data_IF_994932596202
#
_entry.id   IF_994932596202
#
_cell.length_a   1.000
_cell.length_b   1.000
_cell.length_c   1.000
_cell.angle_alpha   90.00
_cell.angle_beta   90.00
_cell.angle_gamma   90.00
#
_symmetry.space_group_name_H-M   'P 1'
#
loop_
_entity.id
_entity.type
_entity.pdbx_description
1 polymer ?
#
# COMPACT_ATOMS: atom_id res chain seq x y z
N UNK A 1 -22.43 35.38 -14.28
CA UNK A 1 -21.43 34.34 -14.78
C UNK A 1 -20.12 34.50 -14.75
N UNK A 2 -19.42 34.59 -13.47
CA UNK A 2 -17.78 34.08 -13.51
C UNK A 2 -17.03 32.59 -14.06
N UNK A 3 -16.63 32.35 -14.80
CA UNK A 3 -15.62 31.77 -15.14
C UNK A 3 -13.81 31.63 -13.97
N UNK A 4 -14.16 30.53 -13.29
CA UNK A 4 -13.10 30.77 -12.54
C UNK A 4 -12.01 29.30 -13.62
N UNK A 5 -11.08 30.11 -13.94
CA UNK A 5 -9.73 29.60 -14.82
C UNK A 5 -9.36 29.06 -13.51
N UNK A 6 -9.23 27.85 -13.94
CA UNK A 6 -8.04 26.62 -12.79
C UNK A 6 -6.98 26.93 -14.12
N UNK A 7 -5.26 27.52 -13.02
CA UNK A 7 -4.11 27.34 -13.77
C UNK A 7 -3.43 26.18 -12.88
N UNK A 8 -3.63 25.26 -13.76
CA UNK A 8 -2.24 24.32 -13.71
C UNK A 8 -0.86 24.21 -13.95
N UNK A 9 -0.56 24.43 -13.07
CA UNK A 9 1.39 24.97 -13.21
C UNK A 9 1.90 23.85 -13.19
N UNK A 10 2.29 23.53 -14.43
CA UNK A 10 3.75 22.25 -14.58
C UNK A 10 4.55 22.58 -14.61
N UNK A 11 5.40 22.37 -13.80
CA UNK A 11 7.01 22.83 -13.49
C UNK A 11 7.42 22.38 -14.85
N UNK A 12 7.96 23.02 -15.94
CA UNK A 12 8.95 22.29 -17.28
C UNK A 12 10.21 22.41 -16.46
N UNK A 13 11.05 21.50 -16.45
CA UNK A 13 12.53 21.65 -16.25
C UNK A 13 13.13 21.59 -17.67
N UNK A 14 13.57 23.05 -17.95
CA UNK A 14 14.72 23.37 -18.61
C UNK A 14 15.91 22.30 -19.03
N UNK A 15 16.02 21.20 -20.31
CA UNK A 15 17.26 20.75 -20.00
C UNK A 15 18.14 21.65 -21.42
N UNK A 16 18.88 22.47 -21.14
CA UNK A 16 19.72 23.12 -22.22
C UNK A 16 20.49 21.62 -22.74
N UNK A 17 20.43 21.88 -24.39
CA UNK A 17 21.33 21.20 -24.82
C UNK A 17 22.35 21.38 -24.90
N UNK A 18 23.37 20.92 -24.46
CA UNK A 18 25.28 20.94 -25.12
C UNK A 18 25.34 19.88 -26.39
N UNK A 19 26.41 20.69 -27.16
CA UNK A 19 26.94 20.11 -28.46
C UNK A 19 27.14 18.43 -28.69
N UNK A 20 26.32 18.06 -30.01
CA UNK A 20 27.29 16.61 -30.01
C UNK A 20 28.59 16.95 -30.75
N UNK A 21 29.27 16.29 -30.54
CA UNK A 21 30.58 15.99 -31.15
C UNK A 21 30.51 14.24 -31.13
N UNK A 22 30.54 14.39 -32.20
CA UNK A 22 30.36 12.55 -33.14
C UNK A 22 31.84 11.83 -32.48
N UNK A 23 31.71 10.71 -31.53
CA UNK A 23 32.55 9.72 -31.29
C UNK A 23 31.91 8.50 -31.41
N UNK A 24 31.89 7.10 -32.58
CA UNK A 24 31.67 6.12 -32.24
C UNK A 24 32.35 5.88 -31.59
N UNK A 25 31.34 5.40 -30.62
CA UNK A 25 31.29 4.31 -28.97
C UNK A 25 30.19 4.13 -29.05
N UNK A 26 29.44 2.71 -28.75
CA UNK A 26 28.11 2.63 -28.57
C UNK A 26 27.58 3.30 -27.37
N UNK A 27 25.99 3.75 -27.95
CA UNK A 27 25.99 4.37 -26.76
C UNK A 27 24.93 3.60 -25.87
N UNK A 28 25.51 3.19 -24.67
CA UNK A 28 24.82 3.22 -23.28
C UNK A 28 23.75 3.48 -23.01
N UNK A 29 22.53 3.26 -23.44
CA UNK A 29 21.21 3.57 -23.26
C UNK A 29 21.78 3.22 -21.61
N UNK A 30 21.72 4.49 -20.93
CA UNK A 30 21.68 3.79 -19.21
C UNK A 30 20.19 4.24 -19.38
N UNK A 31 19.40 2.81 -19.01
CA UNK A 31 17.73 2.98 -18.91
C UNK A 31 17.58 3.67 -17.37
N UNK A 32 16.76 4.64 -17.52
CA UNK A 32 16.31 4.59 -16.16
C UNK A 32 15.43 3.52 -15.54
N UNK A 33 16.14 2.82 -14.99
CA UNK A 33 15.89 1.76 -14.07
C UNK A 33 15.14 1.93 -13.02
N UNK A 34 14.25 0.87 -12.50
CA UNK A 34 14.00 1.24 -11.15
C UNK A 34 15.09 1.35 -9.84
N UNK A 35 14.95 2.06 -9.26
CA UNK A 35 15.51 2.55 -8.03
C UNK A 35 14.59 2.86 -6.71
N UNK A 36 15.66 2.39 -5.39
CA UNK A 36 14.83 2.67 -3.89
C UNK A 36 16.15 3.92 -3.89
N UNK A 37 15.38 5.22 -3.23
CA UNK A 37 16.03 6.19 -2.96
C UNK A 37 15.64 6.39 -1.38
N UNK A 38 16.49 7.59 -0.34
CA UNK A 38 15.42 7.90 1.00
C UNK A 38 15.05 8.81 -0.01
N UNK A 39 13.88 8.93 1.01
CA UNK A 39 12.78 10.23 0.51
C UNK A 39 12.72 11.34 1.12
N UNK A 40 13.80 11.72 1.54
CA UNK A 40 14.08 13.20 2.10
C UNK A 40 15.71 13.19 1.48
N UNK A 41 16.48 12.40 0.95
CA UNK A 41 18.23 13.28 0.53
C UNK A 41 18.17 12.61 -0.91
N UNK A 42 17.22 11.61 -1.39
CA UNK A 42 17.47 11.30 -2.89
C UNK A 42 18.83 10.60 -2.83
N UNK A 43 19.30 9.90 -1.50
CA UNK A 43 20.54 9.23 -1.54
C UNK A 43 20.23 7.68 -2.22
N UNK A 44 20.57 6.91 -3.17
CA UNK A 44 20.56 5.52 -3.43
C UNK A 44 20.52 4.97 -1.96
N UNK A 45 19.52 3.71 -1.96
CA UNK A 45 19.39 2.79 -0.50
C UNK A 45 19.83 1.21 -1.14
N UNK A 46 21.35 1.25 -0.92
CA UNK A 46 21.97 -0.13 -1.42
C UNK A 46 21.08 -1.29 -0.42
N UNK A 47 21.00 -3.01 -1.22
CA UNK A 47 20.54 -3.86 -0.09
C UNK A 47 18.68 -3.42 0.29
N UNK A 48 18.27 -2.88 -0.46
CA UNK A 48 16.63 -2.77 0.11
C UNK A 48 15.92 -4.40 -0.39
N UNK A 49 15.47 -4.78 -0.15
CA UNK A 49 14.58 -5.75 -0.48
C UNK A 49 13.22 -5.16 -0.84
N UNK A 50 12.86 -5.40 -1.81
CA UNK A 50 12.15 -5.91 -3.03
C UNK A 50 11.19 -6.79 -3.03
N UNK A 51 9.91 -6.77 -2.60
CA UNK A 51 8.95 -8.23 -3.07
C UNK A 51 7.79 -7.91 -3.54
N UNK A 52 7.68 -8.95 -4.33
CA UNK A 52 5.65 -9.25 -4.92
C UNK A 52 5.30 -10.38 -4.30
N UNK A 53 4.73 -10.46 -3.23
CA UNK A 53 4.31 -11.63 -2.75
C UNK A 53 3.40 -12.19 -3.62
N UNK A 54 2.49 -11.92 -4.04
CA UNK A 54 1.48 -12.47 -5.23
C UNK A 54 2.26 -13.27 -6.30
N UNK A 55 3.39 -12.72 -6.72
CA UNK A 55 4.36 -13.59 -7.33
C UNK A 55 5.22 -14.36 -7.19
N UNK A 56 5.27 -14.32 -5.77
CA UNK A 56 6.49 -15.03 -5.19
C UNK A 56 7.59 -14.60 -5.72
N UNK A 57 8.01 -13.24 -5.58
CA UNK A 57 9.05 -12.81 -6.20
C UNK A 57 9.61 -11.14 -5.15
N UNK A 58 10.92 -11.65 -5.37
CA UNK A 58 11.87 -10.92 -4.40
C UNK A 58 12.95 -10.42 -5.18
N UNK A 59 13.96 -9.36 -4.62
CA UNK A 59 14.84 -8.82 -5.63
C UNK A 59 15.78 -7.97 -4.49
N UNK A 60 16.56 -7.93 -4.29
CA UNK A 60 17.36 -6.87 -3.89
C UNK A 60 18.14 -5.53 -4.73
N UNK A 61 18.45 -4.16 -4.06
CA UNK A 61 18.87 -3.11 -4.59
C UNK A 61 19.97 -3.01 -4.76
N UNK A 62 20.80 -2.75 -5.38
CA UNK A 62 22.26 -2.24 -5.64
C UNK A 62 22.86 -1.50 -5.10
N UNK A 63 24.40 -1.07 -5.24
CA UNK A 63 24.98 -0.16 -4.50
C UNK A 63 24.51 1.42 -4.88
N UNK A 64 24.13 1.61 -5.84
CA UNK A 64 23.45 2.91 -6.57
C UNK A 64 22.02 2.90 -6.67
N UNK A 65 21.43 1.80 -5.51
CA UNK A 65 19.64 1.80 -5.35
C UNK A 65 19.31 0.93 -6.63
N UNK A 66 19.77 0.53 -7.70
CA UNK A 66 18.59 -0.15 -8.61
C UNK A 66 18.20 -1.28 -8.54
N UNK A 67 17.05 -1.67 -9.09
CA UNK A 67 16.48 -3.44 -8.53
C UNK A 67 15.93 -3.32 -10.17
N UNK A 68 16.18 -4.58 -10.51
CA UNK A 68 15.16 -5.31 -11.52
C UNK A 68 14.07 -6.02 -11.42
N UNK A 69 13.03 -5.82 -11.75
CA UNK A 69 11.66 -5.98 -11.72
C UNK A 69 11.15 -7.21 -12.88
N UNK A 70 11.31 -8.22 -12.88
CA UNK A 70 10.95 -9.53 -13.95
C UNK A 70 10.36 -10.20 -13.25
N UNK A 71 8.76 -9.83 -13.18
CA UNK A 71 7.73 -10.54 -12.56
C UNK A 71 6.71 -10.67 -13.44
N UNK A 72 5.80 -11.35 -13.64
CA UNK A 72 4.59 -11.42 -14.61
C UNK A 72 3.59 -10.90 -13.65
N UNK A 73 2.59 -9.79 -14.12
CA UNK A 73 1.32 -9.37 -13.43
C UNK A 73 -0.05 -9.74 -14.09
N UNK A 74 -0.43 -9.67 -13.18
CA UNK A 74 -2.20 -9.99 -13.30
C UNK A 74 -2.95 -9.08 -12.98
N UNK A 75 -3.12 -8.14 -12.87
CA UNK A 75 -3.69 -7.12 -12.06
C UNK A 75 -3.31 -6.67 -11.52
N UNK A 76 -3.92 -5.79 -10.14
CA UNK A 76 -3.36 -5.23 -8.80
C UNK A 76 -2.54 -6.30 -8.38
N UNK A 77 -1.29 -5.80 -8.09
CA UNK A 77 -0.67 -6.58 -6.97
C UNK A 77 -0.11 -5.35 -6.05
N UNK A 78 0.75 -6.02 -5.10
CA UNK A 78 1.41 -5.25 -3.30
C UNK A 78 2.73 -5.68 -3.96
N UNK A 79 3.40 -4.24 -4.29
CA UNK A 79 4.60 -4.05 -3.94
C UNK A 79 5.57 -4.05 -2.22
N UNK A 80 6.19 -4.58 -1.89
CA UNK A 80 6.87 -3.81 -0.90
C UNK A 80 8.27 -3.31 -0.66
N UNK A 81 8.55 -2.49 -0.35
CA UNK A 81 10.20 -2.29 0.18
C UNK A 81 10.16 -2.63 1.73
N UNK A 82 11.49 -3.21 2.08
CA UNK A 82 12.13 -3.56 3.45
C UNK A 82 13.29 -3.00 3.29
N UNK A 83 13.85 -2.06 4.22
CA UNK A 83 15.14 -1.59 4.63
C UNK A 83 15.38 -1.53 6.07
N UNK A 84 16.47 -2.34 6.96
CA UNK A 84 16.65 -1.89 7.79
C UNK A 84 17.20 -0.11 8.52
N UNK A 85 16.36 0.37 9.29
CA UNK A 85 16.12 1.66 9.62
C UNK A 85 15.16 2.60 8.71
N UNK A 86 14.54 1.95 7.94
CA UNK A 86 13.60 3.00 7.55
C UNK A 86 12.14 2.07 7.89
N UNK A 87 11.20 2.86 7.43
CA UNK A 87 9.54 2.89 7.87
C UNK A 87 9.23 1.49 6.91
N UNK A 88 8.42 0.83 7.09
CA UNK A 88 7.83 -0.22 6.40
C UNK A 88 7.06 0.69 5.04
N UNK A 89 7.35 0.30 3.96
CA UNK A 89 6.70 0.97 2.37
C UNK A 89 5.98 -0.55 1.12
N UNK A 90 5.25 -0.03 1.26
CA UNK A 90 4.59 -0.21 0.17
C UNK A 90 3.69 0.14 -1.23
N UNK A 91 3.32 -0.49 -1.89
CA UNK A 91 2.88 0.48 -3.54
C UNK A 91 1.90 -0.90 -4.25
N UNK A 92 0.98 -0.36 -4.26
CA UNK A 92 -0.15 -0.98 -5.82
C UNK A 92 0.30 -0.92 -6.75
N UNK A 93 1.04 -1.55 -7.45
CA UNK A 93 1.28 -1.84 -8.76
C UNK A 93 0.82 -2.83 -9.82
N UNK A 94 0.44 -2.35 -11.20
CA UNK A 94 -0.20 -3.19 -12.24
C UNK A 94 0.97 -3.48 -13.28
N UNK A 95 0.71 -4.16 -14.47
CA UNK A 95 1.39 -4.35 -15.72
C UNK A 95 1.81 -2.92 -16.30
N UNK A 96 1.16 -2.12 -16.70
CA UNK A 96 1.10 -0.85 -16.76
C UNK A 96 2.18 0.47 -15.74
N UNK A 97 1.67 0.40 -14.96
CA UNK A 97 3.28 0.82 -13.57
C UNK A 97 4.31 -0.15 -13.66
N UNK A 98 4.58 -1.24 -13.54
CA UNK A 98 5.46 -2.67 -13.38
C UNK A 98 6.43 -2.17 -15.24
N UNK A 99 5.83 -1.77 -16.22
CA UNK A 99 6.23 -1.38 -17.51
C UNK A 99 7.40 -0.23 -17.44
N UNK A 100 6.90 0.76 -16.43
CA UNK A 100 7.73 1.62 -16.52
C UNK A 100 8.92 2.21 -15.46
N UNK A 101 10.00 2.72 -15.36
CA UNK A 101 10.60 2.92 -14.67
C UNK A 101 10.22 3.93 -13.54
N UNK A 102 10.56 2.95 -12.15
CA UNK A 102 10.24 3.49 -11.00
C UNK A 102 11.34 3.96 -10.02
N UNK A 103 11.44 5.13 -9.52
CA UNK A 103 11.86 5.71 -8.14
C UNK A 103 11.15 5.77 -7.01
N UNK A 104 11.43 4.67 -6.11
CA UNK A 104 10.58 4.45 -4.55
C UNK A 104 11.39 4.87 -3.28
N UNK A 105 10.98 6.04 -2.95
CA UNK A 105 11.30 6.91 -1.76
C UNK A 105 10.90 6.52 -0.33
N UNK A 106 11.55 5.71 0.18
CA UNK A 106 11.08 5.60 1.61
C UNK A 106 11.95 6.07 2.46
N UNK A 107 11.45 6.49 3.33
CA UNK A 107 11.17 7.07 4.78
C UNK A 107 12.41 6.42 5.95
N UNK A 108 13.14 7.53 6.69
CA UNK A 108 13.72 6.55 7.56
C UNK A 108 13.19 6.54 8.46
N UNK A 109 13.04 5.48 9.55
CA UNK A 109 12.30 5.50 10.90
C UNK A 109 13.00 6.61 11.93
N UNK A 110 12.16 7.14 12.34
CA UNK A 110 12.24 7.65 13.50
C UNK A 110 12.58 7.03 14.88
N UNK A 111 12.46 5.65 14.90
CA UNK A 111 12.10 5.12 16.25
C UNK A 111 11.13 4.91 17.23
N UNK A 112 10.02 5.43 16.40
CA UNK A 112 8.53 5.34 16.77
C UNK A 112 7.36 4.83 16.18
N UNK A 113 7.65 4.08 15.31
CA UNK A 113 6.72 3.17 14.88
C UNK A 113 7.35 2.03 15.45
N UNK A 114 5.75 1.42 15.53
CA UNK A 114 5.78 -0.30 15.93
C UNK A 114 5.08 -0.59 14.51
N UNK A 115 5.36 -1.86 14.11
CA UNK A 115 5.49 -2.86 13.22
C UNK A 115 4.73 -3.63 13.10
N UNK A 116 3.17 -3.83 13.10
CA UNK A 116 2.48 -4.59 13.47
C UNK A 116 2.50 -6.23 12.52
N UNK A 117 2.23 -5.80 11.41
CA UNK A 117 2.10 -6.81 10.55
C UNK A 117 3.09 -6.18 9.33
N UNK A 118 3.98 -7.12 8.61
CA UNK A 118 4.24 -6.76 7.59
C UNK A 118 4.48 -8.10 6.13
N UNK A 119 3.93 -8.96 6.63
CA UNK A 119 3.80 -9.82 5.27
C UNK A 119 2.16 -9.59 5.08
N UNK A 120 1.89 -9.62 3.53
CA UNK A 120 0.71 -9.31 3.17
C UNK A 120 -0.57 -10.61 3.37
N UNK A 121 -1.52 -10.12 4.26
CA UNK A 121 -2.77 -10.74 4.17
C UNK A 121 -3.60 -10.43 3.21
N UNK A 122 -3.91 -12.19 3.15
CA UNK A 122 -5.77 -11.62 2.24
C UNK A 122 -6.73 -12.33 3.54
N UNK A 123 -7.60 -11.37 3.07
CA UNK A 123 -8.73 -11.55 4.55
C UNK A 123 -9.89 -11.95 3.56
N UNK A 124 -11.24 -12.59 4.07
CA UNK A 124 -12.03 -13.01 3.58
C UNK A 124 -12.27 -14.24 3.40
N UNK A 125 -13.21 -15.19 2.62
CA UNK A 125 -13.69 -16.41 2.39
C UNK A 125 -13.51 -17.37 1.34
N UNK A 126 -12.71 -16.67 0.69
CA UNK A 126 -12.13 -17.24 -0.98
C UNK A 126 -13.39 -17.64 -1.34
N UNK A 127 -13.90 -16.95 -1.04
CA UNK A 127 -15.61 -17.50 -2.29
C UNK A 127 -15.79 -16.27 -3.41
N UNK A 128 -15.37 -16.60 -4.26
CA UNK A 128 -15.16 -15.16 -5.48
C UNK A 128 -16.89 -15.53 -5.89
N UNK A 129 -17.79 -15.24 -5.46
CA UNK A 129 -19.40 -14.96 -6.62
C UNK A 129 -18.82 -14.36 -7.81
N UNK A 130 -19.51 -14.74 -8.83
CA UNK A 130 -19.53 -14.71 -9.88
C UNK A 130 -19.65 -12.90 -10.20
N UNK A 131 -20.17 -11.98 -9.45
CA UNK A 131 -19.77 -10.65 -9.26
C UNK A 131 -18.90 -9.78 -8.59
N UNK A 132 -18.07 -10.87 -7.97
CA UNK A 132 -16.81 -10.02 -7.50
C UNK A 132 -16.15 -9.35 -8.45
N UNK A 133 -15.78 -8.08 -7.79
CA UNK A 133 -14.93 -7.17 -8.53
C UNK A 133 -13.50 -7.67 -8.45
N UNK A 134 -13.03 -9.16 -7.75
CA UNK A 134 -11.66 -9.51 -7.14
C UNK A 134 -11.32 -10.96 -7.90
N UNK A 135 -12.55 -11.60 -8.16
CA UNK A 135 -12.19 -12.57 -8.96
C UNK A 135 -11.63 -12.86 -9.82
N UNK A 136 -10.51 -13.76 -9.38
CA UNK A 136 -9.34 -14.07 -10.42
C UNK A 136 -8.19 -13.23 -9.84
N UNK A 137 -8.00 -12.41 -9.03
CA UNK A 137 -7.13 -11.54 -8.86
C UNK A 137 -5.90 -12.10 -7.87
N UNK A 138 -6.65 -12.53 -6.56
CA UNK A 138 -5.93 -12.79 -4.99
C UNK A 138 -5.20 -14.58 -5.96
N UNK A 139 -4.20 -14.61 -5.37
CA UNK A 139 -3.45 -15.88 -5.23
C UNK A 139 -3.26 -16.45 -3.74
N UNK A 140 -3.30 -15.58 -2.65
CA UNK A 140 -2.66 -16.41 -1.39
C UNK A 140 -4.02 -16.52 -0.88
N UNK A 141 -4.43 -17.23 -0.27
CA UNK A 141 -5.76 -18.02 0.41
C UNK A 141 -6.13 -17.33 1.81
N UNK A 142 -7.10 -16.86 1.87
CA UNK A 142 -8.14 -16.30 3.16
C UNK A 142 -7.37 -16.67 4.17
N UNK A 143 -6.74 -15.59 5.06
CA UNK A 143 -7.12 -16.55 6.77
C UNK A 143 -8.37 -16.44 7.26
N UNK A 144 -9.28 -16.17 6.81
CA UNK A 144 -10.26 -15.85 7.59
C UNK A 144 -10.91 -14.15 7.26
N UNK A 145 -12.44 -13.95 7.93
CA UNK A 145 -12.43 -12.44 7.50
C UNK A 145 -12.32 -11.19 8.45
N UNK A 146 -11.42 -12.08 9.11
CA UNK A 146 -11.02 -10.85 10.79
C UNK A 146 -9.27 -11.16 11.15
N UNK A 147 -8.18 -10.22 10.99
CA UNK A 147 -6.86 -10.12 11.29
C UNK A 147 -6.75 -9.25 12.79
N UNK A 148 -6.54 -9.72 13.63
CA UNK A 148 -6.37 -9.45 14.97
C UNK A 148 -5.38 -9.53 15.41
N UNK A 149 -4.19 -8.68 16.34
CA UNK A 149 -3.09 -8.30 16.41
C UNK A 149 -2.73 -7.33 17.45
N UNK A 150 -1.94 -7.86 18.76
CA UNK A 150 -1.94 -7.02 19.53
C UNK A 150 -0.40 -6.57 19.74
N UNK A 151 0.14 -5.98 20.26
CA UNK A 151 1.02 -4.89 20.31
C UNK A 151 1.15 -3.72 21.36
N UNK A 152 2.46 -3.30 21.85
CA UNK A 152 2.65 -2.32 22.56
C UNK A 152 3.33 -0.69 22.54
N UNK A 153 2.39 0.19 22.94
CA UNK A 153 2.81 1.74 22.21
C UNK A 153 3.69 1.84 24.01
N UNK A 154 4.52 2.72 23.65
CA UNK A 154 5.33 3.51 25.18
C UNK A 154 4.21 4.92 25.23
N UNK A 155 4.40 4.96 26.40
CA UNK A 155 3.86 6.20 27.02
C UNK A 155 4.25 7.91 26.80
N UNK A 156 5.61 8.04 26.19
CA UNK A 156 5.71 8.67 25.08
C UNK A 156 5.25 9.07 24.13
N UNK A 157 4.68 8.19 23.77
CA UNK A 157 3.86 8.82 21.83
C UNK A 157 2.56 8.99 22.64
N UNK A 158 1.57 9.37 23.73
CA UNK A 158 0.42 9.31 23.98
C UNK A 158 0.01 10.79 24.19
N UNK A 159 1.15 11.39 23.64
CA UNK A 159 1.12 13.28 23.48
C UNK A 159 1.19 13.68 21.72
N UNK A 160 1.55 12.21 21.25
CA UNK A 160 1.51 12.43 19.77
C UNK A 160 0.12 12.52 18.68
N UNK A 161 0.76 12.72 18.16
CA UNK A 161 -0.66 11.67 16.88
C UNK A 161 -0.72 10.48 16.51
N UNK A 162 -1.36 9.86 16.64
CA UNK A 162 -1.05 8.17 16.47
C UNK A 162 -1.78 7.36 15.48
N UNK A 163 -1.28 7.31 14.37
CA UNK A 163 -2.10 6.44 13.73
C UNK A 163 -1.96 5.19 13.37
N UNK A 164 -2.94 4.32 13.25
CA UNK A 164 -2.55 3.21 11.80
C UNK A 164 -2.57 3.00 11.02
N UNK A 165 -1.41 2.87 10.63
CA UNK A 165 -1.01 2.82 9.04
C UNK A 165 -1.47 1.75 7.72
N UNK A 166 -1.82 1.63 7.08
CA UNK A 166 -2.36 0.21 6.32
C UNK A 166 -1.23 1.11 4.86
N UNK A 167 0.30 0.10 4.88
CA UNK A 167 0.89 0.63 3.32
C UNK A 167 0.20 0.15 2.06
N UNK A 168 -0.65 -0.57 2.09
CA UNK A 168 -1.32 -0.72 0.79
C UNK A 168 -2.89 -1.82 0.98
N UNK A 169 -3.97 -1.69 0.28
CA UNK A 169 -4.50 -2.13 0.63
C UNK A 169 -5.55 -2.05 -0.67
N UNK A 170 -6.25 -3.40 -1.37
CA UNK A 170 -6.54 -3.61 -2.80
C UNK A 170 -7.36 -4.57 -2.77
N UNK A 171 -8.62 -4.68 -3.39
CA UNK A 171 -9.56 -5.62 -3.32
C UNK A 171 -11.24 -5.09 -2.89
N UNK A 172 -11.08 -3.96 -2.35
CA UNK A 172 -12.09 -3.08 -1.51
C UNK A 172 -13.65 -3.55 -2.40
N UNK A 173 -14.86 -3.85 -2.64
CA UNK A 173 -15.62 -3.70 -2.98
C UNK A 173 -16.97 -2.72 -2.68
N UNK A 174 -16.93 -1.49 -2.38
CA UNK A 174 -17.90 -0.65 -1.54
C UNK A 174 -18.36 0.16 -2.72
N UNK A 175 -19.22 0.65 -2.69
CA UNK A 175 -20.14 1.62 -3.29
C UNK A 175 -19.43 2.64 -3.74
N UNK A 176 -18.50 3.32 -2.74
CA UNK A 176 -17.37 4.35 -3.29
C UNK A 176 -16.67 3.79 -4.02
N UNK A 177 -16.02 2.85 -3.51
CA UNK A 177 -14.65 2.73 -4.29
C UNK A 177 -15.30 2.50 -6.31
N UNK A 178 -16.37 1.95 -6.17
CA UNK A 178 -17.26 1.93 -8.02
C UNK A 178 -17.79 2.93 -8.06
N UNK A 179 -18.02 3.83 -7.42
CA UNK A 179 -17.90 5.74 -7.71
C UNK A 179 -16.86 6.49 -8.49
N UNK A 180 -16.00 5.83 -7.66
CA UNK A 180 -14.01 6.24 -7.94
C UNK A 180 -13.90 5.65 -8.98
N UNK A 181 -14.74 4.68 -9.70
CA UNK A 181 -13.91 3.65 -10.43
C UNK A 181 -12.17 2.71 -10.34
N UNK A 182 -12.47 2.59 -9.41
CA UNK A 182 -11.79 1.20 -8.32
C UNK A 182 -11.79 -0.10 -8.90
N UNK A 183 -13.34 -0.62 -9.32
CA UNK A 183 -13.72 -1.61 -9.66
C UNK A 183 -14.50 -1.47 -10.94
N UNK A 184 -14.52 -2.45 -11.42
CA UNK A 184 -15.23 -2.18 -13.16
C UNK A 184 -16.82 -3.33 -12.63
N UNK A 185 -17.21 -3.97 -11.85
CA UNK A 185 -18.30 -4.49 -11.46
C UNK A 185 -19.35 -3.95 -11.35
N UNK A 186 -20.76 -3.90 -12.32
CA UNK A 186 -21.86 -2.80 -11.79
C UNK A 186 -22.68 -3.35 -10.50
N UNK A 187 -23.00 -4.44 -10.82
CA UNK A 187 -24.08 -5.10 -9.37
C UNK A 187 -22.94 -5.82 -8.24
N UNK A 188 -22.36 -5.55 -7.91
CA UNK A 188 -21.64 -6.37 -6.94
C UNK A 188 -21.05 -5.23 -5.78
N UNK A 189 -21.39 -5.39 -4.72
CA UNK A 189 -20.51 -4.38 -3.63
C UNK A 189 -20.55 -4.73 -2.06
N UNK A 190 -20.16 -4.50 -1.37
CA UNK A 190 -19.56 -4.78 -0.19
C UNK A 190 -20.01 -3.86 0.60
N UNK A 191 -20.50 -4.08 1.92
CA UNK A 191 -19.81 -2.99 3.54
C UNK A 191 -18.34 -2.63 3.63
N UNK A 192 -17.89 -1.38 4.28
CA UNK A 192 -16.43 -1.36 3.72
C UNK A 192 -16.04 -1.82 5.10
N UNK A 193 -14.79 -2.47 4.77
CA UNK A 193 -13.63 -2.70 5.94
C UNK A 193 -13.89 -2.21 7.07
N UNK A 194 -14.15 -2.89 8.41
CA UNK A 194 -13.95 -2.24 9.71
C UNK A 194 -12.69 -2.10 10.61
N UNK A 195 -12.31 -0.71 10.99
CA UNK A 195 -11.36 -0.90 12.00
C UNK A 195 -11.50 -0.64 13.11
N UNK A 196 -10.86 -1.95 13.97
CA UNK A 196 -11.11 -1.56 15.53
C UNK A 196 -9.74 -1.63 16.44
N UNK A 197 -9.69 -0.75 17.14
CA UNK A 197 -9.04 -0.29 18.56
C UNK A 197 -9.65 -0.82 19.62
N UNK A 198 -8.34 -1.48 20.55
CA UNK A 198 -9.02 -2.11 22.26
C UNK A 198 -10.79 -2.03 22.21
N UNK A 199 -11.19 -3.31 20.71
CA UNK A 199 -12.65 -3.42 21.02
C UNK A 199 -13.72 -2.32 20.34
N UNK A 200 -12.95 -1.51 19.97
CA UNK A 200 -14.06 0.16 19.79
C UNK A 200 -13.59 0.47 18.07
N UNK A 201 -14.69 0.07 17.11
CA UNK A 201 -14.84 0.12 16.09
C UNK A 201 -14.70 2.02 15.62
N UNK A 202 -13.47 2.14 14.94
CA UNK A 202 -12.67 3.46 14.97
C UNK A 202 -13.06 4.03 13.46
N UNK A 203 -12.80 3.80 12.75
CA UNK A 203 -12.97 3.46 10.75
C UNK A 203 -13.66 2.32 10.40
N UNK A 204 -13.78 3.09 9.15
CA UNK A 204 -14.44 2.23 7.67
C UNK A 204 -13.70 2.45 6.86
N UNK A 205 -12.86 1.40 6.00
CA UNK A 205 -11.88 1.61 4.88
C UNK A 205 -12.98 1.88 3.27
N UNK A 206 -12.62 2.87 2.79
CA UNK A 206 -14.11 2.95 2.08
C UNK A 206 -13.14 2.76 0.22
N UNK A 207 -12.05 2.64 0.25
CA UNK A 207 -11.45 2.74 -1.10
C UNK A 207 -9.93 2.02 -0.50
N UNK A 208 -9.58 1.18 -1.94
CA UNK A 208 -8.37 0.83 -2.06
C UNK A 208 -7.02 1.88 -2.41
N UNK A 209 -6.22 1.84 -1.78
CA UNK A 209 -5.23 2.60 -1.83
C UNK A 209 -4.00 2.82 -0.74
N UNK A 210 -3.26 3.29 -0.91
CA UNK A 210 -1.61 2.98 0.14
C UNK A 210 -1.58 4.30 0.59
N UNK A 211 -0.74 3.88 1.80
CA UNK A 211 -0.47 4.76 2.80
C UNK A 211 -1.54 5.02 3.52
N UNK A 212 -2.64 4.63 4.17
CA UNK A 212 -4.25 5.00 4.45
C UNK A 212 -3.91 5.16 6.09
N UNK A 213 -3.82 6.47 6.65
CA UNK A 213 -3.84 6.43 7.45
C UNK A 213 -5.18 6.95 8.92
N UNK A 214 -5.33 5.80 9.65
CA UNK A 214 -6.52 6.01 10.43
C UNK A 214 -5.81 6.36 11.66
N UNK A 215 -6.49 7.85 12.65
CA UNK A 215 -6.05 7.99 13.53
C UNK A 215 -6.61 7.41 14.62
N UNK A 216 -5.78 7.14 15.98
CA UNK A 216 -5.86 6.57 17.07
C UNK A 216 -6.80 7.63 17.73
N UNK A 217 -8.17 7.29 18.52
CA UNK A 217 -8.08 8.02 19.79
C UNK A 217 -7.39 7.87 20.70
N UNK A 218 -6.73 8.55 21.10
CA UNK A 218 -5.49 8.81 22.35
C UNK A 218 -6.24 7.88 23.80
N UNK A 219 -7.37 8.33 24.16
CA UNK A 219 -8.42 8.04 24.96
C UNK A 219 -8.60 6.20 25.16
N UNK A 220 -7.98 5.97 23.76
CA UNK A 220 -8.08 4.38 23.88
C UNK A 220 -6.60 3.43 23.84
N UNK A 221 -5.93 4.28 23.78
CA UNK A 221 -4.15 3.92 23.70
C UNK A 221 -3.88 3.29 25.71
N UNK A 222 -3.81 2.03 25.84
CA UNK A 222 -3.27 1.69 26.96
C UNK A 222 -1.57 1.79 26.76
N UNK A 223 -1.58 2.81 27.06
CA UNK A 223 0.50 2.97 27.24
C UNK A 223 1.11 2.08 28.31
N UNK A 224 2.26 1.85 27.73
CA UNK A 224 3.34 0.69 27.99
C UNK A 224 2.35 -0.78 28.22
N UNK A 225 1.11 -0.94 27.98
CA UNK A 225 0.70 -2.12 27.84
C UNK A 225 0.20 -3.07 26.77
N UNK A 226 -0.66 -3.44 26.28
CA UNK A 226 -1.32 -4.27 25.26
C UNK A 226 -2.64 -3.80 25.06
N UNK A 227 -2.14 -3.58 23.89
CA UNK A 227 -2.77 -2.87 22.63
C UNK A 227 -3.90 -3.87 21.44
N UNK A 228 -4.74 -3.80 21.34
CA UNK A 228 -5.26 -4.65 20.21
C UNK A 228 -5.46 -4.07 19.08
N UNK A 229 -5.63 -4.08 17.70
CA UNK A 229 -5.79 -3.71 16.38
C UNK A 229 -6.70 -4.63 16.02
N UNK A 230 -8.02 -5.27 15.47
CA UNK A 230 -8.43 -5.69 14.60
C UNK A 230 -8.99 -5.37 13.30
N UNK A 231 -9.00 -5.71 12.34
CA UNK A 231 -9.63 -5.65 10.93
C UNK A 231 -10.33 -6.68 10.32
N UNK A 232 -11.70 -5.94 10.22
CA UNK A 232 -12.88 -7.18 9.58
C UNK A 232 -12.89 -6.94 8.21
N UNK A 233 -12.73 -7.37 7.47
CA UNK A 233 -13.21 -7.36 5.86
C UNK A 233 -14.98 -7.05 5.76
N UNK A 234 -15.60 -6.76 4.68
CA UNK A 234 -16.76 -6.22 4.31
C UNK A 234 -17.40 -7.24 4.10
N UNK A 235 -19.06 -7.52 3.86
CA UNK A 235 -19.84 -8.48 3.36
C UNK A 235 -20.66 -7.57 2.55
N UNK A 236 -20.71 -8.89 1.50
CA UNK A 236 -21.15 -8.52 0.03
C UNK A 236 -22.69 -8.35 0.28
N UNK A 237 -23.18 -7.25 0.21
CA UNK A 237 -25.27 -6.72 0.54
C UNK A 237 -25.51 -7.30 -0.89
N UNK A 238 -25.15 -7.79 -1.98
CA UNK A 238 -26.23 -8.61 -3.10
C UNK A 238 -26.29 -10.24 -2.31
N UNK A 239 -25.62 -10.55 -1.83
CA UNK A 239 -26.00 -12.07 -1.67
C UNK A 239 -26.88 -12.00 -0.26
N UNK A 240 -27.76 -12.64 -0.05
CA UNK A 240 -28.94 -13.01 0.65
C UNK A 240 -29.11 -14.56 1.22
N UNK A 241 -28.56 -15.38 0.40
CA UNK A 241 -28.42 -16.78 1.17
C UNK A 241 -27.74 -17.23 1.99
N UNK A 242 -26.39 -16.54 2.16
CA UNK A 242 -25.72 -16.87 2.94
C UNK A 242 -24.76 -15.71 3.44
N UNK A 243 -23.54 -15.57 4.42
CA UNK A 243 -22.88 -14.05 4.32
C UNK A 243 -21.67 -14.54 3.73
N UNK A 244 -21.50 -13.88 2.46
CA UNK A 244 -20.02 -13.53 1.47
C UNK A 244 -19.50 -12.64 1.99
N UNK A 245 -18.08 -12.75 2.59
CA UNK A 245 -17.46 -11.88 3.20
C UNK A 245 -16.66 -11.67 1.69
N UNK A 246 -16.40 -10.27 1.65
CA UNK A 246 -15.60 -9.42 0.55
C UNK A 246 -14.39 -9.84 0.77
N UNK A 247 -12.90 -10.04 -0.13
CA UNK A 247 -12.26 -10.89 -0.48
C UNK A 247 -11.00 -9.24 -0.69
N UNK A 248 -10.06 -9.24 0.20
CA UNK A 248 -9.12 -8.03 0.49
C UNK A 248 -7.80 -8.24 0.58
N UNK A 249 -6.86 -7.78 0.24
CA UNK A 249 -5.72 -8.16 0.30
C UNK A 249 -4.90 -6.43 1.14
N UNK A 250 -4.26 -6.85 2.11
CA UNK A 250 -3.60 -5.71 2.62
C UNK A 250 -2.09 -5.89 3.15
N UNK A 251 -1.34 -5.01 2.99
CA UNK A 251 0.35 -5.01 3.64
C UNK A 251 1.18 -4.12 4.16
N UNK A 252 2.16 -4.10 5.24
CA UNK A 252 2.54 -3.13 6.32
C UNK A 252 1.78 -2.56 6.99
N UNK A 253 1.10 -3.63 7.85
CA UNK A 253 0.12 -2.93 9.24
C UNK A 253 1.45 -1.81 10.25
N UNK A 254 1.29 -0.97 10.81
CA UNK A 254 1.96 -0.09 11.76
C UNK A 254 1.39 0.91 12.36
N UNK A 255 1.81 0.87 13.76
CA UNK A 255 1.32 2.54 14.29
C UNK A 255 2.48 3.59 14.03
N UNK A 256 2.24 4.46 13.29
CA UNK A 256 3.31 5.83 13.41
C UNK A 256 2.66 6.80 14.80
N UNK A 257 3.58 6.99 15.21
CA UNK A 257 3.36 8.55 15.96
C UNK A 257 4.32 9.24 15.47
N UNK A 258 3.31 10.87 15.26
CA UNK A 258 4.05 12.24 14.74
C UNK A 258 3.62 13.35 15.69
#
# INVERSE_FOLDING_TARGET
MKKILILSLAMLLGITAANADALTGGVSTVGLGNKVVDANTNAPISGAQISLPKQNYSTKSDENGNFNLNANFSGNTIMSVKKDGYKPFSLTIDEHIAARPMILGIQKSNGREVVIESAMLHLGDNNFSAGSANSDQFKLKAIGPFYTKTFKMSANTLNLNNYLVIGSIIGIDTAMARSMGQNSVRNSFSSPPEVYFNGTKIAEIQLNGDNQKIKLPNNLIRADNTNEVTIQTGKNLTQHAYVDYDDIELMNLSIQSE
#
